data_IF_939730701334
#
_entry.id   IF_939730701334
#
_cell.length_a   1.000
_cell.length_b   1.000
_cell.length_c   1.000
_cell.angle_alpha   90.00
_cell.angle_beta   90.00
_cell.angle_gamma   90.00
#
_symmetry.space_group_name_H-M   'P 1'
#
loop_
_entity.id
_entity.type
_entity.pdbx_description
1 polymer ?
#
# COMPACT_ATOMS: atom_id res chain seq x y z
N UNK A 1 -15.96 -8.99 12.29
CA UNK A 1 -15.87 -9.84 13.58
C UNK A 1 -16.21 -7.97 14.99
N UNK A 2 -15.45 -7.24 14.63
CA UNK A 2 -15.96 -6.07 15.62
C UNK A 2 -16.86 -5.38 15.71
N UNK A 3 -17.25 -4.41 16.67
CA UNK A 3 -18.27 -3.39 16.81
C UNK A 3 -18.07 -2.87 17.67
N UNK A 4 -18.36 -1.63 17.60
CA UNK A 4 -17.94 0.05 17.78
C UNK A 4 -17.46 0.47 17.16
N UNK A 5 -16.88 0.37 15.65
CA UNK A 5 -15.35 0.47 15.57
C UNK A 5 -15.31 2.04 15.07
N UNK A 6 -13.88 2.67 15.84
CA UNK A 6 -13.55 3.67 16.04
C UNK A 6 -12.35 4.16 14.54
N UNK A 7 -11.54 3.00 14.76
CA UNK A 7 -10.47 3.40 13.52
C UNK A 7 -10.59 1.85 12.55
N UNK A 8 -10.51 2.04 11.61
CA UNK A 8 -9.52 1.11 10.12
C UNK A 8 -8.57 1.89 9.80
N UNK A 9 -7.14 1.21 10.15
CA UNK A 9 -6.24 1.34 9.63
C UNK A 9 -5.07 0.75 8.60
N UNK A 10 -4.97 0.57 7.43
CA UNK A 10 -3.75 -0.13 6.62
C UNK A 10 -2.89 0.87 6.14
N UNK A 11 -1.49 -0.22 6.56
CA UNK A 11 -0.02 0.34 6.33
C UNK A 11 0.65 -0.59 5.62
N UNK A 12 1.55 -0.15 4.55
CA UNK A 12 2.55 -0.24 4.12
C UNK A 12 3.73 0.08 4.15
N UNK A 13 4.76 -1.02 4.59
CA UNK A 13 6.08 -0.96 4.66
C UNK A 13 6.64 -2.09 3.68
N UNK A 14 7.08 -1.06 2.57
CA UNK A 14 7.87 -1.60 0.99
C UNK A 14 9.54 -1.52 1.09
N UNK A 15 10.62 -2.20 1.06
CA UNK A 15 11.76 -1.57 0.78
C UNK A 15 11.71 -2.52 -0.73
N UNK A 16 11.89 -0.91 -1.41
CA UNK A 16 11.84 -1.10 -3.03
C UNK A 16 12.95 -1.24 -3.70
N UNK A 17 14.24 -1.53 -2.50
CA UNK A 17 16.02 -2.46 -3.31
C UNK A 17 15.16 -3.66 -4.10
N UNK A 18 14.55 -4.03 -4.17
CA UNK A 18 14.32 -5.61 -4.72
C UNK A 18 13.12 -5.05 -5.28
N UNK A 19 12.45 -4.44 -6.20
CA UNK A 19 11.53 -3.70 -7.16
C UNK A 19 11.88 -3.81 -8.18
N UNK A 20 11.82 -5.11 -9.17
CA UNK A 20 12.29 -5.48 -10.96
C UNK A 20 12.22 -4.27 -11.61
N UNK A 21 11.57 -2.91 -11.83
CA UNK A 21 10.95 -2.37 -12.70
C UNK A 21 11.63 -0.27 -12.35
N UNK A 22 13.00 -0.79 -12.68
CA UNK A 22 13.79 0.65 -12.36
C UNK A 22 13.06 1.55 -13.24
N UNK A 23 12.39 1.55 -14.41
CA UNK A 23 11.92 2.72 -14.64
C UNK A 23 10.61 3.25 -14.12
N UNK A 24 9.85 2.49 -13.76
CA UNK A 24 8.67 3.17 -13.03
C UNK A 24 9.40 3.25 -11.40
N UNK A 25 10.20 3.01 -10.71
CA UNK A 25 10.98 3.61 -9.57
C UNK A 25 11.34 5.62 -10.01
N UNK A 26 11.76 5.07 -10.92
CA UNK A 26 12.71 6.52 -11.55
C UNK A 26 11.46 7.36 -12.27
N UNK A 27 11.07 7.52 -13.11
CA UNK A 27 10.23 7.80 -14.25
C UNK A 27 8.36 8.14 -13.02
N UNK A 28 8.18 7.05 -12.56
CA UNK A 28 6.48 7.32 -12.10
C UNK A 28 6.73 7.31 -11.08
N UNK A 29 7.72 6.82 -10.13
CA UNK A 29 7.57 7.10 -8.50
C UNK A 29 8.90 8.04 -7.96
N UNK A 30 9.21 8.72 -8.77
CA UNK A 30 10.04 9.89 -9.01
C UNK A 30 11.42 9.43 -7.45
N UNK A 31 12.34 7.88 -7.40
CA UNK A 31 13.12 7.97 -6.86
C UNK A 31 13.89 8.29 -7.24
N UNK A 32 15.51 8.64 -7.14
CA UNK A 32 16.96 9.34 -7.01
C UNK A 32 16.36 10.67 -8.25
N UNK A 33 15.37 11.46 -7.92
CA UNK A 33 15.10 12.97 -8.31
C UNK A 33 15.55 13.93 -7.31
N UNK A 34 14.67 15.02 -7.38
CA UNK A 34 14.90 15.86 -6.19
C UNK A 34 13.75 15.98 -5.24
N UNK A 35 13.54 15.93 -4.31
CA UNK A 35 12.04 16.77 -3.26
C UNK A 35 11.24 17.20 -4.09
N UNK A 36 11.43 18.44 -5.15
CA UNK A 36 10.37 19.36 -5.62
C UNK A 36 9.65 18.27 -6.78
N UNK A 37 10.36 17.88 -7.36
CA UNK A 37 10.09 16.60 -8.53
C UNK A 37 8.87 15.68 -7.78
N UNK A 38 9.71 15.22 -7.24
CA UNK A 38 8.64 13.85 -6.51
C UNK A 38 7.33 14.38 -5.53
N UNK A 39 7.27 15.12 -5.17
CA UNK A 39 6.50 16.12 -4.22
C UNK A 39 5.69 16.61 -5.89
N UNK A 40 5.83 17.51 -6.80
CA UNK A 40 5.23 17.56 -7.79
C UNK A 40 4.45 16.94 -8.75
N UNK A 41 5.26 15.42 -8.60
CA UNK A 41 4.92 14.43 -9.41
C UNK A 41 3.32 13.99 -9.82
N UNK A 42 3.33 12.77 -11.17
CA UNK A 42 2.23 12.42 -11.17
C UNK A 42 1.79 11.38 -10.36
N UNK A 43 2.46 11.01 -9.22
CA UNK A 43 2.21 9.66 -8.10
C UNK A 43 1.06 9.77 -7.16
N UNK A 44 1.53 10.91 -6.68
CA UNK A 44 0.43 11.38 -5.63
C UNK A 44 -1.47 11.42 -6.52
N UNK A 45 -1.35 11.75 -7.72
CA UNK A 45 -2.44 11.91 -8.28
C UNK A 45 -3.33 10.22 -8.78
N UNK A 46 -1.98 9.65 -9.03
CA UNK A 46 -2.60 8.24 -9.56
C UNK A 46 -2.99 7.24 -8.45
N UNK A 47 -2.13 7.61 -7.25
CA UNK A 47 -2.73 6.77 -5.91
C UNK A 47 -4.24 6.90 -5.50
N UNK A 48 -4.12 8.74 -5.66
CA UNK A 48 -5.30 9.44 -5.00
C UNK A 48 -6.38 8.62 -5.82
N UNK A 49 -6.38 7.89 -6.87
CA UNK A 49 -7.26 7.82 -7.63
C UNK A 49 -8.17 6.12 -6.97
N UNK A 50 -7.56 5.33 -6.91
CA UNK A 50 -7.58 4.18 -5.71
C UNK A 50 -7.71 4.53 -4.20
N UNK A 51 -7.00 5.02 -3.53
CA UNK A 51 -6.83 5.24 -2.03
C UNK A 51 -8.10 6.10 -1.31
N UNK A 52 -8.71 7.18 -2.09
CA UNK A 52 -9.64 7.92 -2.03
C UNK A 52 -10.84 7.18 -1.77
N UNK A 53 -11.06 5.77 -3.11
CA UNK A 53 -12.33 5.42 -3.11
C UNK A 53 -12.21 4.23 -1.79
N UNK A 54 -11.19 3.49 -1.92
CA UNK A 54 -10.93 2.76 -0.76
C UNK A 54 -11.40 3.33 0.75
N UNK A 55 -11.16 4.34 1.02
CA UNK A 55 -11.39 4.90 2.14
C UNK A 55 -12.70 5.61 2.13
N UNK A 56 -12.94 5.87 1.09
CA UNK A 56 -14.76 5.97 1.53
C UNK A 56 -15.45 5.13 1.27
N UNK A 57 -15.40 3.62 0.73
CA UNK A 57 -16.31 2.80 0.70
C UNK A 57 -15.99 2.03 2.22
N UNK A 58 -14.86 2.19 2.95
CA UNK A 58 -14.61 1.93 4.58
C UNK A 58 -15.85 2.86 4.96
N UNK A 59 -15.73 4.00 4.95
CA UNK A 59 -16.45 4.53 5.59
C UNK A 59 -18.01 4.54 5.33
N UNK A 60 -18.22 4.56 3.96
CA UNK A 60 -19.76 4.07 3.69
C UNK A 60 -20.19 2.84 4.05
N UNK A 61 -19.57 1.86 4.09
CA UNK A 61 -19.80 0.15 4.86
C UNK A 61 -19.76 0.14 6.20
N UNK A 62 -18.50 1.22 6.86
CA UNK A 62 -18.74 0.85 8.85
C UNK A 62 -19.68 1.80 8.77
N UNK A 63 -20.37 2.46 8.55
CA UNK A 63 -21.71 3.60 8.76
C UNK A 63 -20.76 4.70 9.45
N UNK A 64 -19.97 4.86 9.31
CA UNK A 64 -19.22 6.75 9.73
C UNK A 64 -20.47 7.42 9.23
N UNK A 65 -20.25 8.52 9.66
CA UNK A 65 -20.81 9.82 9.78
C UNK A 65 -21.01 10.45 8.31
N UNK A 66 -21.78 10.44 7.94
CA UNK A 66 -22.15 11.15 6.03
C UNK A 66 -20.91 12.07 5.80
N UNK A 67 -20.26 12.54 4.86
CA UNK A 67 -19.45 13.37 4.25
C UNK A 67 -18.21 13.47 5.46
N UNK A 68 -17.18 12.48 5.76
CA UNK A 68 -16.18 12.77 6.44
C UNK A 68 -15.80 13.94 5.39
N UNK A 69 -14.17 14.54 6.19
CA UNK A 69 -13.22 15.19 5.65
C UNK A 69 -12.16 14.17 4.89
N UNK A 70 -11.88 14.10 4.00
CA UNK A 70 -10.93 13.10 3.15
C UNK A 70 -9.45 14.15 2.76
N UNK A 71 -8.48 13.25 3.83
CA UNK A 71 -7.39 14.80 4.11
C UNK A 71 -6.46 14.01 3.35
N UNK A 72 -5.13 13.91 2.47
CA UNK A 72 -3.86 13.85 1.52
C UNK A 72 -2.84 14.12 1.79
N UNK A 73 -1.95 13.39 2.28
CA UNK A 73 -0.37 13.99 2.52
C UNK A 73 0.77 13.40 1.74
N UNK A 74 2.03 13.83 1.22
CA UNK A 74 2.80 12.86 0.75
C UNK A 74 4.07 13.71 1.51
N UNK A 75 5.12 13.30 1.72
CA UNK A 75 6.16 13.56 2.65
C UNK A 75 7.39 12.74 1.61
N UNK A 76 8.60 13.29 1.33
CA UNK A 76 9.85 12.62 1.13
C UNK A 76 11.04 12.34 2.25
N UNK A 77 11.79 11.45 2.05
CA UNK A 77 13.10 11.20 2.52
C UNK A 77 14.22 11.65 1.61
N UNK A 78 15.72 12.16 1.68
CA UNK A 78 16.66 12.35 1.02
C UNK A 78 17.89 11.27 1.51
N UNK A 79 18.73 10.92 0.24
CA UNK A 79 19.75 9.79 0.52
C UNK A 79 20.73 11.25 1.27
N UNK A 80 21.40 10.30 2.40
CA UNK A 80 22.81 11.07 3.05
C UNK A 80 23.98 10.81 2.35
N UNK A 81 23.76 9.43 2.32
CA UNK A 81 24.79 8.96 1.35
C UNK A 81 24.73 8.07 0.53
N UNK A 82 25.27 7.50 -0.79
CA UNK A 82 25.26 6.74 -1.89
C UNK A 82 24.05 5.44 -1.29
N UNK A 83 23.00 5.46 -2.05
CA UNK A 83 22.17 4.20 -1.72
C UNK A 83 22.22 3.27 -3.20
N UNK A 84 22.97 1.79 -3.12
CA UNK A 84 22.65 1.06 -4.37
C UNK A 84 21.26 0.92 -4.42
N UNK A 85 20.67 1.15 -6.06
CA UNK A 85 19.04 0.92 -5.97
C UNK A 85 19.24 -0.58 -7.83
N UNK A 86 17.62 -0.47 -7.83
CA UNK A 86 17.80 -1.51 -9.39
C UNK A 86 17.80 0.06 -10.44
N UNK A 87 17.76 1.31 -10.21
CA UNK A 87 17.93 2.57 -11.11
C UNK A 87 19.67 3.08 -10.90
N UNK A 88 20.53 2.06 -10.53
CA UNK A 88 21.44 2.79 -10.48
C UNK A 88 21.37 3.26 -8.91
N UNK A 89 22.92 4.30 -8.27
CA UNK A 89 23.12 4.72 -7.33
C UNK A 89 21.88 6.27 -7.14
N UNK A 90 21.40 6.17 -6.15
CA UNK A 90 20.79 7.62 -5.53
C UNK A 90 22.00 7.92 -4.92
N UNK A 91 22.16 9.57 -5.24
CA UNK A 91 23.29 9.93 -4.83
C UNK A 91 22.64 11.15 -3.37
N UNK A 92 23.51 11.26 -2.92
CA UNK A 92 22.75 11.90 -1.16
C UNK A 92 22.41 13.55 -2.13
N UNK A 93 20.73 13.89 -1.05
CA UNK A 93 20.13 15.16 -1.39
C UNK A 93 18.85 14.18 -2.56
N UNK A 94 19.17 13.53 -3.22
CA UNK A 94 17.74 12.56 -3.79
C UNK A 94 17.08 11.92 -3.27
N UNK A 95 15.89 11.60 -3.94
CA UNK A 95 14.58 11.28 -3.11
C UNK A 95 14.91 9.48 -3.03
N UNK A 96 14.95 9.06 -1.59
CA UNK A 96 15.49 7.62 -1.41
C UNK A 96 14.00 7.04 -0.18
N UNK A 97 12.91 8.06 -0.46
CA UNK A 97 11.96 7.30 0.69
C UNK A 97 10.81 8.60 0.31
N UNK A 98 9.68 7.69 0.29
CA UNK A 98 8.19 8.33 -0.15
C UNK A 98 7.31 7.51 0.24
N UNK A 99 6.47 8.79 1.55
CA UNK A 99 5.71 8.53 2.42
C UNK A 99 4.04 9.10 1.94
N UNK A 100 2.91 8.45 1.68
CA UNK A 100 1.80 8.75 1.35
C UNK A 100 0.59 8.10 2.46
N UNK A 101 -0.11 9.80 2.70
CA UNK A 101 -1.46 9.36 3.70
C UNK A 101 -2.82 9.79 2.93
N UNK A 102 -3.89 8.88 3.61
CA UNK A 102 -5.36 9.10 2.54
C UNK A 102 -5.87 8.63 4.53
N UNK A 103 -6.74 10.20 4.70
CA UNK A 103 -7.35 9.78 5.96
C UNK A 103 -8.73 10.05 5.71
N UNK A 104 -9.93 9.78 6.03
CA UNK A 104 -11.28 9.96 6.66
C UNK A 104 -11.14 10.49 7.89
N UNK A 105 -11.52 11.86 8.27
CA UNK A 105 -11.83 12.77 9.03
C UNK A 105 -13.23 12.57 9.55
N UNK A 106 -13.84 12.18 10.69
CA UNK A 106 -15.31 12.37 11.22
C UNK A 106 -15.16 13.51 12.71
N UNK A 107 -15.95 14.47 12.70
CA UNK A 107 -15.37 15.47 13.53
C UNK A 107 -13.56 15.90 14.00
N UNK A 108 -13.22 15.18 14.68
CA UNK A 108 -11.72 15.56 14.78
C UNK A 108 -11.07 14.20 14.89
N UNK A 109 -11.74 13.12 14.50
CA UNK A 109 -11.17 11.96 14.94
C UNK A 109 -11.05 11.33 13.35
N UNK A 110 -9.56 10.93 13.20
CA UNK A 110 -9.61 9.77 11.94
C UNK A 110 -10.06 8.32 12.48
N UNK A 111 -10.85 7.91 11.07
CA UNK A 111 -11.49 6.58 11.18
C UNK A 111 -10.91 5.98 10.29
N UNK A 112 -10.35 6.63 9.36
CA UNK A 112 -9.82 5.78 8.16
C UNK A 112 -8.40 6.16 8.01
N UNK A 113 -7.45 5.26 8.14
CA UNK A 113 -6.23 6.17 7.71
C UNK A 113 -5.43 4.81 6.61
N UNK A 114 -5.33 5.33 5.56
CA UNK A 114 -4.40 4.29 4.73
C UNK A 114 -2.67 5.77 4.65
N UNK A 115 -1.89 4.30 4.69
CA UNK A 115 -0.42 4.92 4.99
C UNK A 115 0.86 3.97 3.90
N UNK A 116 1.20 4.58 3.41
CA UNK A 116 2.50 3.82 2.38
C UNK A 116 3.66 3.89 2.50
N UNK A 117 4.31 3.59 3.08
CA UNK A 117 6.13 3.90 3.27
C UNK A 117 6.66 3.09 2.48
N UNK A 118 7.55 4.04 1.18
CA UNK A 118 8.59 3.24 0.23
C UNK A 118 9.86 3.59 0.79
N UNK A 119 10.86 2.35 1.19
CA UNK A 119 12.25 3.32 0.75
C UNK A 119 12.85 2.52 -0.02
N UNK A 120 14.34 3.18 -0.08
CA UNK A 120 15.05 2.68 -0.64
C UNK A 120 16.47 1.96 0.01
N UNK A 121 15.40 0.98 1.29
CA UNK A 121 16.40 0.61 2.73
C UNK A 121 16.21 1.88 3.56
N UNK A 122 16.63 1.55 4.80
CA UNK A 122 16.45 2.06 5.89
C UNK A 122 17.37 3.11 6.48
N UNK A 123 18.63 2.77 5.86
CA UNK A 123 19.97 3.36 5.99
C UNK A 123 19.79 4.94 5.10
N UNK A 124 20.78 5.83 6.01
CA UNK A 124 20.99 6.82 5.24
C UNK A 124 19.77 8.14 4.82
N UNK A 125 19.03 7.96 5.57
CA UNK A 125 17.60 8.86 5.14
C UNK A 125 18.17 10.08 5.68
N UNK A 126 17.84 11.57 5.15
CA UNK A 126 16.95 12.41 6.19
C UNK A 126 15.58 12.77 5.69
N UNK A 127 14.39 12.77 6.33
CA UNK A 127 14.56 12.35 7.63
C UNK A 127 14.66 10.88 7.57
N UNK A 128 15.34 10.50 9.00
CA UNK A 128 15.82 9.20 9.40
C UNK A 128 14.15 7.99 9.67
N UNK A 129 13.70 7.53 8.48
CA UNK A 129 12.58 6.51 8.59
C UNK A 129 12.55 5.20 8.99
N UNK A 130 12.29 4.38 9.67
CA UNK A 130 12.80 2.81 9.73
C UNK A 130 10.92 2.36 9.49
N UNK A 131 11.27 0.92 9.23
CA UNK A 131 10.11 0.20 9.75
C UNK A 131 10.23 -0.45 10.83
N UNK A 132 11.10 -0.66 11.80
CA UNK A 132 11.27 -0.83 13.04
C UNK A 132 11.19 -2.32 13.26
N UNK A 133 11.49 -2.87 13.94
CA UNK A 133 11.90 -3.98 14.64
C UNK A 133 10.89 -5.43 13.81
N UNK A 134 9.76 -4.88 13.33
CA UNK A 134 9.22 -6.17 12.64
C UNK A 134 9.48 -5.80 10.61
N UNK A 135 10.40 -5.31 10.40
CA UNK A 135 10.37 -5.14 9.06
C UNK A 135 9.55 -4.56 8.17
N UNK A 136 9.87 -5.21 6.94
CA UNK A 136 8.44 -5.30 5.53
C UNK A 136 7.53 -5.96 6.36
N UNK A 137 6.36 -4.94 5.74
CA UNK A 137 4.98 -5.76 6.29
C UNK A 137 4.26 -5.05 5.67
N UNK A 138 3.18 -5.83 5.61
CA UNK A 138 1.64 -4.96 5.24
C UNK A 138 1.04 -5.13 6.70
N UNK A 139 0.22 -4.38 7.55
CA UNK A 139 -0.66 -4.12 8.55
C UNK A 139 -1.78 -3.83 8.28
N UNK A 140 -2.73 -4.47 8.91
CA UNK A 140 -4.35 -3.55 9.02
C UNK A 140 -4.64 -4.11 10.13
N UNK A 141 -5.55 -2.88 11.33
CA UNK A 141 -5.98 -2.30 11.93
C UNK A 141 -7.13 -2.25 12.41
N UNK A 142 -8.27 -2.75 12.82
CA UNK A 142 -9.69 -2.37 13.06
C UNK A 142 -9.52 -2.22 14.58
N UNK A 143 -9.57 -0.89 15.25
CA UNK A 143 -10.03 -0.47 16.62
C UNK A 143 -11.62 -0.90 17.02
N UNK A 144 -11.68 -1.56 17.97
CA UNK A 144 -13.36 -1.73 18.39
C UNK A 144 -13.80 -2.96 19.39
N UNK A 145 -14.41 -3.68 19.27
CA UNK A 145 -14.75 -4.01 20.56
C UNK A 145 -15.14 -6.06 19.60
N UNK A 146 -14.12 -6.69 19.21
CA UNK A 146 -12.68 -6.60 19.95
C UNK A 146 -11.82 -5.88 19.12
N UNK A 147 -10.63 -5.54 19.16
CA UNK A 147 -9.72 -4.62 18.61
C UNK A 147 -9.05 -6.14 17.47
N UNK A 148 -8.91 -5.71 16.46
CA UNK A 148 -8.33 -6.75 15.37
C UNK A 148 -6.91 -6.51 14.36
N UNK A 149 -6.14 -7.23 14.51
CA UNK A 149 -4.86 -6.72 13.95
C UNK A 149 -4.53 -8.07 12.97
N UNK A 150 -3.86 -7.50 11.58
CA UNK A 150 -3.40 -8.54 10.77
C UNK A 150 -2.18 -8.13 10.36
N UNK A 151 -1.67 -8.54 10.72
CA UNK A 151 0.08 -8.59 9.25
C UNK A 151 0.20 -9.56 8.46
N UNK A 152 0.62 -8.85 6.90
CA UNK A 152 1.34 -10.02 6.24
C UNK A 152 2.25 -9.41 6.26
N UNK A 153 3.16 -10.56 5.58
CA UNK A 153 4.59 -10.26 5.45
C UNK A 153 5.27 -11.27 4.28
N UNK A 154 6.35 -11.01 4.06
CA UNK A 154 6.61 -11.49 2.66
C UNK A 154 6.21 -10.94 1.27
N UNK A 155 5.98 -9.46 1.41
CA UNK A 155 5.29 -8.82 0.31
C UNK A 155 6.28 -8.63 -0.40
N UNK A 156 7.31 -8.74 -0.57
CA UNK A 156 8.50 -8.04 -1.55
C UNK A 156 9.17 -9.40 -1.63
N UNK A 157 9.96 -9.42 -3.09
CA UNK A 157 10.87 -10.57 -3.37
C UNK A 157 12.33 -9.92 -2.61
N UNK A 158 12.62 -11.47 -2.55
CA UNK A 158 14.03 -11.27 -1.35
C UNK A 158 15.28 -10.45 -2.17
N UNK A 159 15.17 -10.98 -4.11
CA UNK A 159 16.02 -10.01 -4.80
C UNK A 159 15.75 -9.65 -6.39
N UNK A 160 15.85 -8.68 -6.77
CA UNK A 160 15.57 -8.34 -8.30
C UNK A 160 15.35 -9.55 -8.94
N UNK A 161 16.13 -10.44 -9.39
CA UNK A 161 15.94 -11.70 -10.10
C UNK A 161 14.72 -12.37 -9.48
N UNK A 162 14.92 -12.77 -8.23
CA UNK A 162 13.57 -13.40 -7.64
C UNK A 162 12.08 -12.42 -8.36
N UNK A 163 12.35 -11.35 -8.05
CA UNK A 163 11.25 -10.20 -8.40
C UNK A 163 10.85 -10.52 -9.80
N UNK A 164 11.77 -10.17 -10.55
CA UNK A 164 11.47 -10.55 -12.11
C UNK A 164 10.70 -12.34 -12.28
N UNK A 165 11.31 -13.13 -11.92
CA UNK A 165 10.23 -14.55 -11.91
C UNK A 165 9.13 -14.21 -11.22
N UNK A 166 9.15 -13.95 -9.79
CA UNK A 166 7.72 -14.20 -9.03
C UNK A 166 8.22 -12.99 -8.50
N UNK A 167 6.99 -11.58 -8.68
CA UNK A 167 6.76 -10.58 -7.15
C UNK A 167 5.78 -10.91 -6.43
N UNK A 168 5.92 -11.52 -4.88
CA UNK A 168 4.32 -12.01 -4.19
C UNK A 168 3.71 -10.55 -3.94
N UNK A 169 4.18 -9.35 -3.95
CA UNK A 169 3.03 -8.54 -4.03
C UNK A 169 1.96 -8.10 -5.50
N UNK A 170 2.41 -8.51 -6.19
CA UNK A 170 2.28 -8.65 -7.56
C UNK A 170 1.30 -9.68 -7.45
N UNK A 171 2.06 -10.93 -7.20
CA UNK A 171 1.01 -12.05 -7.85
C UNK A 171 -0.48 -11.81 -6.50
N UNK A 172 -0.25 -11.55 -5.27
CA UNK A 172 -0.97 -11.56 -4.53
C UNK A 172 -1.88 -10.80 -5.11
N UNK A 173 -1.96 -9.34 -5.60
CA UNK A 173 -3.04 -8.23 -6.20
C UNK A 173 -3.41 -9.01 -7.40
N UNK A 174 -2.15 -10.14 -8.59
CA UNK A 174 -3.30 -10.95 -9.36
C UNK A 174 -4.38 -11.83 -9.00
N UNK A 175 -3.84 -12.81 -7.76
CA UNK A 175 -4.61 -13.85 -7.23
C UNK A 175 -5.82 -12.91 -6.90
N UNK A 176 -5.98 -12.03 -6.22
CA UNK A 176 -7.67 -11.56 -5.98
C UNK A 176 -8.52 -11.35 -7.36
N UNK A 177 -7.82 -10.77 -8.02
CA UNK A 177 -8.46 -10.68 -9.14
C UNK A 177 -8.65 -11.93 -10.20
N UNK A 178 -8.27 -12.59 -10.62
CA UNK A 178 -8.28 -13.97 -10.63
C UNK A 178 -9.35 -14.89 -10.14
N UNK A 179 -9.38 -14.77 -8.48
CA UNK A 179 -10.22 -15.69 -7.92
C UNK A 179 -11.57 -15.34 -7.83
N UNK A 180 -11.36 -13.61 -8.26
CA UNK A 180 -12.65 -12.92 -8.59
C UNK A 180 -13.71 -13.38 -9.66
N UNK A 181 -12.91 -13.90 -10.71
CA UNK A 181 -13.87 -14.09 -11.58
C UNK A 181 -15.02 -14.85 -11.86
N UNK A 182 -14.82 -16.51 -11.15
CA UNK A 182 -16.35 -16.90 -11.09
C UNK A 182 -17.51 -16.26 -10.25
N UNK A 183 -17.19 -15.72 -9.61
CA UNK A 183 -17.94 -15.11 -8.73
C UNK A 183 -18.77 -13.31 -9.59
N UNK A 184 -17.72 -12.73 -10.21
CA UNK A 184 -18.09 -11.87 -11.12
C UNK A 184 -19.02 -12.21 -12.26
N UNK A 185 -18.64 -13.35 -12.86
CA UNK A 185 -19.49 -13.62 -14.02
C UNK A 185 -21.12 -14.49 -13.47
N UNK A 186 -20.87 -14.86 -12.42
CA UNK A 186 -22.22 -15.22 -11.64
C UNK A 186 -23.05 -14.18 -11.32
N UNK A 187 -22.57 -12.92 -10.78
CA UNK A 187 -23.34 -11.93 -10.25
C UNK A 187 -24.02 -11.11 -11.41
N UNK A 188 -25.46 -10.25 -11.30
CA UNK A 188 -26.30 -10.01 -11.63
C UNK A 188 -25.48 -8.33 -12.93
N UNK A 189 -26.00 -8.34 -13.95
CA UNK A 189 -25.26 -7.33 -14.66
C UNK A 189 -25.14 -5.95 -14.21
N UNK A 190 -24.02 -5.42 -14.08
CA UNK A 190 -23.84 -3.84 -13.34
C UNK A 190 -21.80 -3.61 -12.89
N UNK A 191 -22.17 -3.12 -12.06
CA UNK A 191 -20.76 -2.28 -11.60
C UNK A 191 -20.95 -3.26 -10.44
N UNK A 192 -20.14 -4.22 -9.71
CA UNK A 192 -19.94 -4.77 -8.80
C UNK A 192 -18.84 -4.45 -7.87
N UNK A 193 -19.33 -3.96 -6.61
CA UNK A 193 -17.88 -4.03 -5.33
C UNK A 193 -17.57 -5.20 -4.93
N UNK A 194 -16.52 -5.17 -4.02
CA UNK A 194 -16.05 -6.26 -3.11
C UNK A 194 -17.01 -6.64 -2.09
N UNK A 195 -17.94 -5.99 -1.93
CA UNK A 195 -19.36 -6.02 -0.69
C UNK A 195 -20.53 -6.86 -1.51
N UNK A 196 -20.49 -6.46 -2.52
CA UNK A 196 -21.72 -7.11 -3.48
C UNK A 196 -21.30 -8.42 -3.98
N UNK A 197 -20.36 -8.88 -3.81
CA UNK A 197 -19.77 -10.26 -4.17
C UNK A 197 -19.68 -11.11 -3.05
N UNK A 198 -19.38 -12.24 -3.18
CA UNK A 198 -19.24 -13.63 -1.84
C UNK A 198 -17.87 -13.33 -1.58
N UNK A 199 -17.18 -13.38 -0.69
CA UNK A 199 -15.80 -13.88 -0.07
C UNK A 199 -15.21 -14.39 -1.60
N UNK A 200 -14.13 -13.38 -1.67
CA UNK A 200 -13.08 -13.53 -2.45
C UNK A 200 -11.95 -14.80 -1.96
N UNK A 201 -11.70 -16.08 -1.80
CA UNK A 201 -10.68 -17.16 -1.65
C UNK A 201 -9.89 -17.33 -2.07
N UNK A 202 -8.64 -17.37 -1.45
CA UNK A 202 -7.52 -18.43 -1.47
C UNK A 202 -7.68 -20.01 -2.52
N UNK A 203 -6.88 -20.76 -3.17
CA UNK A 203 -7.20 -22.05 -3.43
C UNK A 203 -6.30 -22.53 -2.51
N UNK A 204 -6.07 -24.10 -2.51
CA UNK A 204 -5.23 -24.97 -1.96
C UNK A 204 -3.93 -24.68 -2.76
N UNK A 205 -3.04 -25.65 -2.53
CA UNK A 205 -1.93 -25.52 -3.25
C UNK A 205 -2.12 -26.97 -4.03
N UNK A 206 -2.07 -27.03 -5.13
CA UNK A 206 -2.73 -28.18 -6.15
C UNK A 206 -1.98 -29.67 -5.71
N UNK A 207 -1.15 -29.75 -4.80
CA UNK A 207 -0.79 -31.13 -4.38
C UNK A 207 -1.60 -31.34 -3.36
N UNK A 208 -2.43 -30.26 -2.68
CA UNK A 208 -3.33 -30.48 -1.49
C UNK A 208 -4.61 -30.28 -1.93
N UNK A 209 -5.05 -30.46 -3.36
CA UNK A 209 -6.11 -30.46 -4.13
C UNK A 209 -6.96 -31.51 -4.09
N UNK A 210 -7.81 -31.79 -3.64
CA UNK A 210 -9.14 -32.96 -3.29
C UNK A 210 -9.61 -33.06 -5.54
#
# INVERSE_FOLDING_TARGET
>A
MSTGVTLVRSEEFSDLRTYGAPDVLRYVMGFGGTPDTALTGPMQRLLDGGFIQSVRLCVDRLGFAADPQIRTSQEVAVATAPIDSPMGQIEPGQVAGRRFHWEAVVGDEVVVRITVNWLMGEENLDPPWSFGPAGERYEMEVRGNPDTFVTVKGWQPESVEAGLKSNPGVVATAAHCVNAIPATCAAEPGIQSFFDLPPITGRAAPRLHR
#
